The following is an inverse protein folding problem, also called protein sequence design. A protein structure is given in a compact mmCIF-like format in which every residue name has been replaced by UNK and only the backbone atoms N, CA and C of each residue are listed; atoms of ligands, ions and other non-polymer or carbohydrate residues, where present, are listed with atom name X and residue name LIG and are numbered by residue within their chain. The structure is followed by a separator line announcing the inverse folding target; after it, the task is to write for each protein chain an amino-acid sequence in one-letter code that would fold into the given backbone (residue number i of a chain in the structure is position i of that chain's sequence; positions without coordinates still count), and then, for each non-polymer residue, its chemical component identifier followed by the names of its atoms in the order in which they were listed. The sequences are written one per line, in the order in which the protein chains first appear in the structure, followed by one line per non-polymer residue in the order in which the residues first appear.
data_IF_553606940185
#
_entry.id   IF_553606940185
#
_cell.length_a   1.000
_cell.length_b   1.000
_cell.length_c   1.000
_cell.angle_alpha   90.00
_cell.angle_beta   90.00
_cell.angle_gamma   90.00
#
_symmetry.space_group_name_H-M   'P 1'
#
loop_
_entity.id
_entity.type
_entity.pdbx_description
1 polymer ?
#
# COMPACT_ATOMS: atom_id res chain seq x y z
N UNK A 1 -5.57 3.91 12.98
CA UNK A 1 -6.34 2.99 12.27
C UNK A 1 -6.27 3.10 10.83
N UNK A 2 -6.90 1.98 9.91
CA UNK A 2 -7.37 1.96 8.93
C UNK A 2 -8.48 2.96 8.36
N UNK A 3 -8.11 3.81 7.30
CA UNK A 3 -9.26 4.82 6.40
C UNK A 3 -10.42 3.90 5.76
N UNK A 4 -11.42 4.18 5.63
CA UNK A 4 -12.34 3.42 4.83
C UNK A 4 -12.16 3.62 3.74
N UNK A 5 -12.58 2.97 2.47
CA UNK A 5 -12.92 3.32 1.44
C UNK A 5 -13.91 4.77 1.54
N UNK A 6 -13.32 5.85 0.59
CA UNK A 6 -14.04 7.04 0.34
C UNK A 6 -15.65 6.75 -0.92
N UNK A 7 -16.71 6.91 -0.18
CA UNK A 7 -18.10 6.85 -1.38
C UNK A 7 -17.38 7.69 -2.46
N UNK A 8 -16.50 8.80 -1.88
CA UNK A 8 -17.09 10.16 -3.24
C UNK A 8 -15.27 10.31 -3.04
N UNK A 9 -14.35 10.11 -3.75
CA UNK A 9 -13.26 10.54 -3.61
C UNK A 9 -13.14 11.80 -3.63
N UNK A 10 -11.84 12.41 -3.43
CA UNK A 10 -11.61 14.33 -3.29
C UNK A 10 -11.21 14.16 -5.21
N UNK A 11 -12.11 15.38 -5.77
CA UNK A 11 -11.63 15.64 -6.84
C UNK A 11 -10.39 16.82 -7.19
N UNK A 12 -9.92 16.45 -7.67
CA UNK A 12 -8.58 17.72 -8.00
C UNK A 12 -9.57 19.01 -8.94
N UNK A 13 -8.56 20.06 -7.80
CA UNK A 13 -9.04 21.38 -9.13
C UNK A 13 -8.19 21.24 -10.90
N UNK A 14 -9.44 21.79 -11.53
CA UNK A 14 -9.13 21.84 -13.10
C UNK A 14 -8.06 23.19 -12.91
N UNK A 15 -7.95 23.98 -12.23
CA UNK A 15 -7.54 25.36 -12.86
C UNK A 15 -6.80 25.85 -12.07
N UNK A 16 -6.17 25.08 -11.39
CA UNK A 16 -4.68 24.99 -10.22
C UNK A 16 -4.17 24.11 -9.55
N UNK A 17 -3.21 24.20 -9.21
CA UNK A 17 -2.30 23.02 -8.62
C UNK A 17 -3.35 22.66 -7.13
N UNK A 18 -3.24 21.23 -6.74
CA UNK A 18 -3.18 20.92 -5.54
C UNK A 18 -2.41 21.28 -4.14
N UNK A 19 -3.05 22.27 -3.35
CA UNK A 19 -2.75 22.78 -1.86
C UNK A 19 -2.18 21.30 -1.31
N UNK A 20 -1.25 21.86 -0.46
CA UNK A 20 -0.75 20.44 0.43
C UNK A 20 -1.77 19.95 1.29
N UNK A 21 -2.86 20.24 1.95
CA UNK A 21 -4.09 19.73 2.64
C UNK A 21 -4.90 18.80 1.67
N UNK A 22 -5.38 19.43 0.14
CA UNK A 22 -5.79 18.77 -0.61
C UNK A 22 -4.90 17.74 -1.58
N UNK A 23 -3.37 17.53 -1.71
CA UNK A 23 -3.17 16.30 -2.25
C UNK A 23 -2.90 15.32 -0.84
N UNK A 24 -2.73 15.62 0.59
CA UNK A 24 -3.39 14.58 1.64
C UNK A 24 -4.79 13.67 1.31
N UNK A 25 -5.78 14.97 1.19
CA UNK A 25 -6.87 14.35 0.79
C UNK A 25 -7.27 13.73 -0.58
N UNK A 26 -6.48 13.90 -1.46
CA UNK A 26 -6.57 12.84 -2.58
C UNK A 26 -5.65 11.47 -2.23
N UNK A 27 -4.59 11.52 -1.69
CA UNK A 27 -3.94 10.23 -1.01
C UNK A 27 -5.09 9.71 -0.04
N UNK A 28 -5.45 10.18 0.76
CA UNK A 28 -6.48 9.52 1.84
C UNK A 28 -7.78 9.07 1.29
N UNK A 29 -8.71 9.52 -0.10
CA UNK A 29 -9.82 9.21 -0.59
C UNK A 29 -9.94 8.20 -2.05
N UNK A 30 -8.48 7.77 -2.88
CA UNK A 30 -8.25 7.17 -3.96
C UNK A 30 -7.52 6.19 -2.87
N UNK A 31 -8.04 4.61 -3.90
CA UNK A 31 -7.93 3.29 -3.82
C UNK A 31 -6.24 2.85 -4.59
N UNK A 32 -6.06 3.41 -5.84
CA UNK A 32 -5.47 2.53 -6.43
C UNK A 32 -4.06 3.66 -6.68
N UNK A 33 -3.11 3.01 -7.10
CA UNK A 33 -1.57 3.31 -7.47
C UNK A 33 -0.85 2.88 -8.14
N UNK A 34 0.00 3.32 -8.96
CA UNK A 34 1.30 1.92 -8.93
C UNK A 34 3.25 2.42 -8.72
N UNK A 35 3.12 1.43 -8.08
CA UNK A 35 3.85 1.38 -7.57
C UNK A 35 5.18 0.90 -8.01
N UNK A 36 6.24 1.84 -7.91
CA UNK A 36 7.81 1.76 -8.52
C UNK A 36 8.66 1.77 -7.10
N UNK A 37 9.40 1.05 -7.58
CA UNK A 37 10.75 0.52 -7.16
C UNK A 37 12.12 0.12 -7.66
N UNK A 38 13.46 0.38 -7.56
CA UNK A 38 14.15 0.44 -8.08
C UNK A 38 14.94 -1.59 -8.28
N UNK A 39 14.99 -1.53 -9.63
CA UNK A 39 16.03 -3.44 -9.82
C UNK A 39 17.25 -2.78 -9.72
N UNK A 40 18.19 -4.24 -9.67
CA UNK A 40 19.55 -4.06 -9.31
C UNK A 40 20.51 -3.90 -10.49
N UNK A 41 19.97 -4.27 -11.33
CA UNK A 41 20.32 -4.60 -12.72
C UNK A 41 19.37 -4.12 -14.12
N UNK A 42 18.78 -3.78 -13.96
CA UNK A 42 17.25 -2.93 -14.85
C UNK A 42 16.58 -1.36 -14.57
N UNK A 43 16.27 -1.32 -15.64
CA UNK A 43 15.03 0.05 -15.11
C UNK A 43 14.38 -0.43 -13.96
N UNK A 44 13.44 0.80 -13.86
CA UNK A 44 12.49 0.38 -12.53
C UNK A 44 11.31 -0.43 -12.55
N UNK A 45 11.07 -1.15 -11.91
CA UNK A 45 9.97 -2.06 -11.55
C UNK A 45 8.80 -1.18 -11.35
N UNK A 46 7.29 -1.34 -12.33
CA UNK A 46 6.15 -0.82 -11.58
C UNK A 46 4.83 -1.46 -11.42
N UNK A 47 4.38 -1.73 -10.70
CA UNK A 47 2.63 -2.64 -10.50
C UNK A 47 1.77 -1.46 -9.90
N UNK A 48 0.69 -1.87 -10.52
CA UNK A 48 -0.78 -1.03 -10.41
C UNK A 48 -1.35 -2.36 -9.03
N UNK A 49 -1.13 -1.50 -7.79
CA UNK A 49 -1.53 -1.80 -6.84
C UNK A 49 -2.75 -0.98 -6.42
N UNK A 50 -3.65 -2.04 -5.15
CA UNK A 50 -4.68 -1.40 -3.86
C UNK A 50 -3.68 -1.18 -2.55
N UNK A 51 -4.07 0.55 -2.06
CA UNK A 51 -2.98 0.57 -0.83
C UNK A 51 -4.10 1.07 0.15
N UNK A 52 -4.01 1.06 1.27
CA UNK A 52 -4.99 1.42 2.67
C UNK A 52 -4.17 2.77 3.28
N UNK A 53 -4.67 3.54 3.13
CA UNK A 53 -4.23 4.80 3.94
C UNK A 53 -4.65 4.71 5.61
N UNK A 54 -4.16 5.10 6.20
CA UNK A 54 -4.23 5.52 8.31
C UNK A 54 -4.23 7.04 8.23
N UNK A 55 -5.24 6.94 9.46
CA UNK A 55 -4.97 7.96 10.51
C UNK A 55 -3.67 8.80 10.68
N UNK A 56 -2.94 8.40 10.71
CA UNK A 56 -1.32 8.38 10.72
C UNK A 56 -0.40 8.89 9.41
N UNK A 57 -1.17 9.15 8.61
CA UNK A 57 -0.84 9.48 7.19
C UNK A 57 -0.21 8.41 6.59
N UNK A 58 0.33 7.27 7.16
CA UNK A 58 1.03 6.09 6.77
C UNK A 58 0.32 5.51 5.81
N UNK A 59 0.92 4.67 4.17
CA UNK A 59 0.44 3.93 3.72
C UNK A 59 0.48 2.35 3.79
N UNK A 60 -0.18 2.14 3.48
CA UNK A 60 -0.54 0.72 3.21
C UNK A 60 -0.33 -0.30 2.03
N UNK A 61 0.17 -1.29 2.13
CA UNK A 61 0.10 -1.65 0.56
C UNK A 61 0.47 -3.19 1.18
N UNK A 62 -0.31 -4.20 0.34
CA UNK A 62 -0.51 -5.68 0.88
C UNK A 62 0.76 -6.19 -0.35
N UNK A 63 1.44 -7.39 -0.20
CA UNK A 63 2.35 -7.92 -0.83
C UNK A 63 2.36 -8.64 -0.12
N UNK A 64 2.98 -10.27 -1.30
CA UNK A 64 3.19 -11.31 -0.69
C UNK A 64 4.91 -11.21 -0.50
N UNK A 65 5.22 -12.08 0.75
CA UNK A 65 6.56 -12.27 1.47
C UNK A 65 7.69 -12.95 -0.16
N UNK A 66 8.78 -12.65 -0.51
CA UNK A 66 9.52 -12.88 -1.35
C UNK A 66 9.55 -12.69 -2.47
N UNK A 67 8.34 -11.93 -3.20
CA UNK A 67 8.12 -11.12 -4.18
C UNK A 67 9.31 -10.09 -4.01
N UNK A 68 9.39 -9.93 -5.89
CA UNK A 68 10.67 -8.49 -6.12
C UNK A 68 10.03 -7.36 -4.89
N UNK A 69 9.25 -6.61 -5.03
CA UNK A 69 9.21 -5.52 -3.71
C UNK A 69 9.02 -5.80 -2.50
N UNK A 70 8.96 -6.77 -2.11
CA UNK A 70 9.39 -7.21 -0.70
C UNK A 70 10.56 -6.89 -0.26
N UNK A 71 11.66 -7.52 -0.92
CA UNK A 71 12.76 -7.76 -1.27
C UNK A 71 13.78 -6.23 -0.80
N UNK A 72 12.57 -6.11 -2.43
CA UNK A 72 13.98 -4.43 -2.54
C UNK A 72 12.95 -3.47 -1.77
N UNK A 73 11.85 -3.47 -0.80
CA UNK A 73 12.06 -2.58 0.44
C UNK A 73 12.95 -3.02 1.29
N UNK A 74 13.00 -4.26 1.44
CA UNK A 74 14.13 -4.26 2.81
C UNK A 74 15.74 -3.93 2.78
N UNK A 75 16.10 -3.95 0.75
CA UNK A 75 17.51 -3.77 0.69
C UNK A 75 17.70 -1.93 0.75
N UNK A 76 16.56 -1.46 0.10
CA UNK A 76 16.87 0.20 -0.24
C UNK A 76 15.65 0.89 0.58
N UNK A 77 14.26 0.48 0.81
CA UNK A 77 13.22 1.28 1.85
C UNK A 77 12.72 2.59 0.58
N UNK A 78 13.61 2.79 -0.92
CA UNK A 78 13.09 3.92 -1.40
C UNK A 78 12.24 3.51 -2.23
N UNK A 79 11.07 4.09 -2.35
CA UNK A 79 10.18 3.43 -3.53
C UNK A 79 9.39 5.17 -3.96
N UNK A 80 8.33 4.73 -5.29
CA UNK A 80 7.32 5.44 -5.68
C UNK A 80 6.07 5.24 -5.85
N UNK A 81 4.89 6.16 -5.61
CA UNK A 81 3.80 5.88 -5.42
C UNK A 81 3.06 7.11 -6.61
N UNK A 82 2.79 6.62 -7.77
CA UNK A 82 2.29 7.08 -8.19
C UNK A 82 0.18 6.69 -8.12
N UNK A 83 -0.39 7.59 -7.01
CA UNK A 83 -1.75 7.05 -6.87
C UNK A 83 -2.81 8.39 -7.95
N UNK A 84 -3.90 6.84 -8.23
CA UNK A 84 -4.29 7.98 -9.35
C UNK A 84 -5.69 7.66 -9.20
N UNK A 85 -6.24 8.88 -9.82
CA UNK A 85 -8.05 8.46 -10.00
C UNK A 85 -8.46 8.18 -10.85
N UNK A 86 -9.40 7.12 -10.40
CA UNK A 86 -9.98 6.06 -11.62
C UNK A 86 -11.59 7.04 -12.15
N UNK A 87 -11.30 8.23 -11.96
CA UNK A 87 -12.47 9.26 -12.70
C UNK A 87 -11.99 9.81 -13.66
N UNK A 88 -13.15 10.55 -14.44
CA UNK A 88 -12.72 11.74 -15.47
C UNK A 88 -13.35 13.08 -14.58
N UNK A 89 -12.48 14.32 -14.90
CA UNK A 89 -10.97 14.04 -15.75
C UNK A 89 -9.85 13.51 -15.34
N UNK A 90 -9.20 13.19 -15.77
CA UNK A 90 -8.11 12.21 -14.99
C UNK A 90 -7.59 13.28 -14.31
N UNK A 91 -7.04 12.98 -12.63
CA UNK A 91 -5.57 13.23 -12.29
C UNK A 91 -4.94 12.33 -11.65
N UNK A 92 -3.78 12.22 -10.87
CA UNK A 92 -2.94 11.69 -10.46
C UNK A 92 -1.65 12.15 -9.42
N UNK A 93 -1.25 11.77 -8.46
CA UNK A 93 -0.77 12.44 -7.13
C UNK A 93 0.79 11.19 -7.03
N UNK A 94 1.62 12.26 -7.56
CA UNK A 94 3.12 11.00 -7.00
C UNK A 94 3.33 11.45 -6.20
N UNK A 95 3.87 9.86 -4.75
CA UNK A 95 4.12 10.12 -3.54
C UNK A 95 5.42 9.73 -3.56
N UNK A 96 6.68 10.10 -2.93
CA UNK A 96 7.96 9.75 -3.04
C UNK A 96 7.41 9.08 -1.29
N UNK A 97 8.49 8.23 -1.05
CA UNK A 97 8.18 7.58 0.82
C UNK A 97 9.48 6.74 0.73
N UNK A 98 9.47 6.35 2.35
CA UNK A 98 10.43 5.72 2.94
C UNK A 98 9.63 4.36 3.18
N UNK A 99 9.75 3.00 3.05
CA UNK A 99 9.32 2.00 2.97
C UNK A 99 9.95 0.89 3.98
N UNK A 100 8.62 0.35 4.99
CA UNK A 100 9.23 -0.91 5.88
C UNK A 100 8.66 -1.96 5.46
N UNK A 101 9.15 -2.83 5.69
CA UNK A 101 8.16 -4.55 5.64
C UNK A 101 7.78 -3.89 7.44
N UNK A 102 6.38 -4.52 6.95
CA UNK A 102 5.42 -4.89 8.41
C UNK A 102 5.33 -6.15 8.20
N UNK A 103 5.45 -6.66 9.75
CA UNK A 103 5.39 -8.33 10.13
C UNK A 103 4.33 -8.38 11.14
N UNK A 104 3.64 -7.61 11.64
CA UNK A 104 2.37 -7.87 12.56
C UNK A 104 0.88 -8.56 11.41
N UNK A 105 1.03 -9.44 11.84
CA UNK A 105 0.35 -10.83 11.35
C UNK A 105 -1.48 -10.22 11.80
N UNK A 106 -1.79 -9.53 12.50
CA UNK A 106 -3.12 -8.71 12.50
C UNK A 106 -3.86 -7.87 11.83
N UNK A 107 -2.48 -7.05 11.72
CA UNK A 107 -2.63 -5.54 11.05
C UNK A 107 -2.60 -6.03 9.55
N UNK A 108 -1.53 -7.26 8.89
CA UNK A 108 -2.21 -7.59 8.01
C UNK A 108 -2.97 -8.39 7.24
N UNK A 109 -3.73 -9.19 8.29
CA UNK A 109 -5.17 -10.07 8.20
C UNK A 109 -5.83 -8.68 8.18
N UNK A 110 -6.13 -7.61 8.74
CA UNK A 110 -7.05 -5.92 8.53
C UNK A 110 -6.64 -5.69 6.94
N UNK A 111 -5.13 -5.66 6.62
CA UNK A 111 -5.16 -4.71 5.36
C UNK A 111 -5.33 -5.58 4.29
N UNK A 112 -5.60 -6.67 4.03
CA UNK A 112 -5.62 -7.62 3.06
C UNK A 112 -7.28 -7.52 3.32
N UNK A 113 -8.03 -7.75 4.22
CA UNK A 113 -9.76 -7.59 4.36
C UNK A 113 -9.91 -6.01 3.57
N UNK A 114 -9.06 -5.22 4.01
CA UNK A 114 -9.86 -3.64 3.70
C UNK A 114 -9.02 -3.86 2.16
N UNK A 115 -8.22 -4.64 1.52
CA UNK A 115 -7.26 -4.36 0.47
C UNK A 115 -8.98 -5.17 -0.51
N UNK A 116 -9.19 -6.05 -0.12
CA UNK A 116 -10.15 -7.31 -0.81
C UNK A 116 -11.88 -6.07 -0.98
N UNK A 117 -12.37 -5.71 -0.14
CA UNK A 117 -13.18 -4.77 0.41
C UNK A 117 -13.10 -3.70 -0.63
N UNK A 118 -11.86 -2.67 -1.11
CA UNK A 118 -11.82 -1.80 -2.06
C UNK A 118 -11.82 -2.00 -3.35
N UNK A 119 -11.28 -3.69 -3.49
CA UNK A 119 -11.43 -4.17 -4.83
C UNK A 119 -13.25 -4.68 -5.31
N UNK A 120 -13.44 -5.30 -4.20
CA UNK A 120 -15.14 -5.50 -4.60
C UNK A 120 -15.97 -4.21 -4.30
N UNK A 121 -15.78 -3.28 -3.93
CA UNK A 121 -15.96 -1.93 -3.49
C UNK A 121 -17.41 -2.26 -2.42
N UNK A 122 -17.37 -3.22 -1.66
CA UNK A 122 -17.89 -3.27 -0.19
C UNK A 122 -17.04 -4.52 1.07
N UNK A 123 -17.30 -4.10 2.40
CA UNK A 123 -16.69 -5.04 3.43
C UNK A 123 -16.74 -6.37 3.22
N UNK A 124 -15.93 -6.82 3.42
CA UNK A 124 -16.33 -8.09 3.43
C UNK A 124 -16.31 -8.84 4.60
N UNK A 125 -17.27 -9.89 4.82
CA UNK A 125 -17.84 -10.18 5.82
C UNK A 125 -17.17 -11.03 6.78
N UNK A 126 -17.20 -11.49 8.20
CA UNK A 126 -16.16 -11.93 9.13
C UNK A 126 -15.84 -13.14 8.32
N UNK A 127 -16.80 -14.60 7.54
CA UNK A 127 -16.20 -15.90 7.28
C UNK A 127 -14.78 -15.59 6.38
N UNK A 128 -15.02 -14.56 5.45
CA UNK A 128 -13.55 -14.06 4.96
C UNK A 128 -12.18 -13.82 5.78
N UNK A 129 -12.13 -13.08 6.99
CA UNK A 129 -11.25 -13.17 7.90
C UNK A 129 -10.63 -14.24 8.27
N UNK A 130 -11.48 -15.63 8.25
CA UNK A 130 -10.65 -17.03 8.93
C UNK A 130 -10.08 -17.30 7.33
N UNK A 131 -10.36 -16.99 6.25
CA UNK A 131 -9.51 -17.55 4.95
C UNK A 131 -8.73 -16.49 4.62
N UNK A 132 -8.78 -15.35 5.00
CA UNK A 132 -7.02 -14.46 4.94
C UNK A 132 -6.52 -15.01 5.93
N UNK A 133 -6.58 -14.98 7.30
CA UNK A 133 -5.93 -15.52 8.20
C UNK A 133 -5.34 -16.53 8.25
N UNK A 134 -5.68 -17.91 7.46
CA UNK A 134 -5.19 -18.95 6.54
C UNK A 134 -4.32 -18.61 5.51
N UNK A 135 -4.39 -17.68 5.03
CA UNK A 135 -3.20 -17.53 4.02
C UNK A 135 -1.83 -16.57 4.46
N UNK A 136 -2.61 -15.78 5.74
CA UNK A 136 -1.54 -15.31 6.56
C UNK A 136 -0.38 -16.15 7.47
N UNK A 137 -1.10 -16.99 7.74
CA UNK A 137 -0.36 -18.07 8.88
C UNK A 137 0.68 -19.23 7.56
N UNK A 138 0.63 -18.89 6.51
CA UNK A 138 1.81 -19.80 5.62
C UNK A 138 2.64 -17.99 4.89
N UNK A 139 2.71 -17.78 5.71
CA UNK A 139 3.50 -16.41 5.58
C UNK A 139 4.66 -16.53 6.11
N UNK A 140 6.10 -16.59 5.58
CA UNK A 140 7.25 -16.93 6.44
C UNK A 140 7.73 -15.16 5.99
N UNK A 141 7.49 -14.44 6.90
CA UNK A 141 8.08 -13.14 6.86
C UNK A 141 9.85 -12.48 7.34
N UNK A 142 10.44 -11.48 6.44
CA UNK A 142 11.59 -11.47 6.55
C UNK A 142 11.62 -10.30 7.40
N UNK A 143 12.66 -10.20 8.65
CA UNK A 143 12.77 -8.77 9.42
C UNK A 143 13.98 -8.19 8.96
N UNK A 144 13.79 -7.09 9.86
CA UNK A 144 15.22 -6.28 10.43
C UNK A 144 14.73 -4.96 10.94
N UNK A 145 14.45 -4.46 12.30
CA UNK A 145 14.36 -3.36 12.86
C UNK A 145 15.45 -2.61 12.99
N UNK A 146 15.62 -1.52 13.35
CA UNK A 146 16.92 -0.73 13.29
C UNK A 146 16.46 0.99 13.19
N UNK A 147 16.97 1.65 14.57
CA UNK A 147 16.41 2.95 15.07
C UNK A 147 17.48 4.08 14.57
N UNK A 148 17.48 5.21 14.70
CA UNK A 148 18.06 6.28 14.28
C UNK A 148 17.13 7.47 13.50
N UNK A 149 17.24 8.88 14.41
CA UNK A 149 16.55 9.90 14.19
C UNK A 149 16.61 10.40 12.87
N UNK A 150 15.20 10.93 12.21
CA UNK A 150 15.12 11.35 11.12
C UNK A 150 14.11 12.20 10.95
N UNK A 151 12.98 13.27 11.19
CA UNK A 151 11.79 13.71 10.94
C UNK A 151 11.70 14.20 9.09
N UNK A 152 11.02 15.01 8.60
CA UNK A 152 9.66 13.88 8.46
C UNK A 152 9.56 13.94 6.85
N UNK A 153 9.85 12.02 6.32
CA UNK A 153 9.57 11.78 4.72
C UNK A 153 8.22 10.32 5.91
N UNK A 154 7.22 10.49 5.00
CA UNK A 154 5.93 9.98 5.30
C UNK A 154 6.43 8.20 5.03
N UNK A 155 6.05 7.37 6.15
CA UNK A 155 6.13 5.77 5.76
C UNK A 155 5.37 4.85 5.16
N UNK A 156 5.78 4.36 4.54
CA UNK A 156 5.53 2.98 3.28
C UNK A 156 5.41 2.04 4.47
N UNK A 157 4.18 1.26 5.01
CA UNK A 157 4.49 -0.03 5.05
C UNK A 157 3.96 -1.08 3.95
N UNK A 158 4.74 -1.52 3.68
CA UNK A 158 4.70 -2.65 2.89
C UNK A 158 4.68 -3.95 3.70
N UNK A 159 2.92 -4.52 3.70
CA UNK A 159 2.87 -5.29 4.78
C UNK A 159 2.70 -7.00 4.13
N UNK A 160 3.84 -7.76 4.10
CA UNK A 160 4.15 -9.14 3.75
C UNK A 160 3.33 -10.35 4.14
N UNK A 161 2.76 -11.02 3.15
CA UNK A 161 1.34 -11.89 3.31
C UNK A 161 2.06 -13.05 2.31
N UNK A 162 2.81 -14.24 2.40
CA UNK A 162 2.82 -15.28 1.37
C UNK A 162 1.40 -15.83 1.17
N UNK A 163 1.50 -16.57 -0.51
CA UNK A 163 0.67 -17.61 -0.24
C UNK A 163 1.39 -18.78 -1.27
N UNK A 164 2.10 -19.49 -0.85
CA UNK A 164 2.83 -20.91 -1.48
C UNK A 164 1.49 -21.29 -2.18
N UNK A 165 1.64 -20.76 -3.85
CA UNK A 165 1.36 -21.98 -4.48
C UNK A 165 2.25 -23.27 -4.79
N UNK A 166 1.38 -24.23 -4.37
CA UNK A 166 2.46 -25.52 -5.01
C UNK A 166 2.83 -25.35 -6.47
N UNK A 167 4.62 -25.48 -6.04
CA UNK A 167 5.27 -25.59 -7.76
C UNK A 167 4.82 -26.73 -8.41
N UNK A 168 4.09 -27.10 -8.78
CA UNK A 168 4.45 -28.24 -10.02
C UNK A 168 5.30 -28.03 -11.26
#
# INVERSE_FOLDING_TARGET
MLLPLAAEPFTAPADRDMLPSERREFVRTHRTCVFGYRRRHDGPAMSVVYYIPTDTDDLLVSTMAGRGKARIVQRDGKVSLCVLDERWPFAYLQVYADAAVEDDRDLAIDVMMAVAGRMSGQPLGDEARARTSRRCANARTASSFGAGPTPPTRRLHAICTATTRPRN
#
